data_IF_987668031978
#
_entry.id   IF_987668031978
#
_cell.length_a   1.000
_cell.length_b   1.000
_cell.length_c   1.000
_cell.angle_alpha   90.00
_cell.angle_beta   90.00
_cell.angle_gamma   90.00
#
_symmetry.space_group_name_H-M   'P 1'
#
loop_
_entity.id
_entity.type
_entity.pdbx_description
1 polymer ?
#
# COMPACT_ATOMS: atom_id res chain seq x y z
N UNK A 1 18.02 4.64 17.21
CA UNK A 1 16.49 4.50 17.77
C UNK A 1 15.14 4.82 17.09
N UNK A 2 15.61 5.66 16.62
CA UNK A 2 14.16 5.94 15.37
C UNK A 2 14.40 4.84 14.87
N UNK A 3 14.37 4.46 13.93
CA UNK A 3 14.33 3.44 12.70
C UNK A 3 13.98 1.93 13.09
N UNK A 4 14.25 1.31 14.37
CA UNK A 4 13.70 0.53 14.89
C UNK A 4 12.12 0.78 15.10
N UNK A 5 12.05 1.70 16.13
CA UNK A 5 10.24 2.08 16.30
C UNK A 5 9.75 1.71 15.38
N UNK A 6 10.34 2.55 14.23
CA UNK A 6 9.25 2.65 12.63
C UNK A 6 9.31 1.61 12.33
N UNK A 7 10.02 0.69 12.40
CA UNK A 7 10.79 -0.59 12.12
C UNK A 7 9.17 -1.99 12.86
N UNK A 8 9.24 -1.58 14.09
CA UNK A 8 7.96 -1.71 14.75
C UNK A 8 6.88 -1.62 14.92
N UNK A 9 6.40 -0.60 14.65
CA UNK A 9 4.84 -0.06 14.45
C UNK A 9 4.80 -0.18 13.31
N UNK A 10 5.34 -0.23 12.34
CA UNK A 10 5.22 -1.03 10.44
C UNK A 10 4.85 -2.43 10.99
N UNK A 11 5.74 -2.91 11.29
CA UNK A 11 5.30 -4.48 11.32
C UNK A 11 4.47 -5.17 12.19
N UNK A 12 4.03 -4.37 12.99
CA UNK A 12 2.99 -4.31 14.34
C UNK A 12 1.47 -4.22 13.67
N UNK A 13 1.59 -2.55 12.71
CA UNK A 13 0.05 -2.60 11.81
C UNK A 13 0.08 -4.04 10.89
N UNK A 14 0.98 -3.96 9.85
CA UNK A 14 0.89 -5.71 9.05
C UNK A 14 0.56 -6.49 9.94
N UNK A 15 0.86 -6.83 11.01
CA UNK A 15 0.59 -8.16 12.11
C UNK A 15 -0.96 -7.94 12.22
N UNK A 16 -1.40 -6.50 12.94
CA UNK A 16 -2.78 -6.19 12.83
C UNK A 16 -3.78 -6.29 11.82
N UNK A 17 -3.11 -6.00 10.79
CA UNK A 17 -4.26 -5.93 9.24
C UNK A 17 -4.04 -7.83 8.70
N UNK A 18 -3.11 -8.59 8.81
CA UNK A 18 -3.19 -9.89 8.69
C UNK A 18 -3.87 -10.58 9.76
N UNK A 19 -3.81 -10.15 10.89
CA UNK A 19 -5.02 -10.63 12.00
C UNK A 19 -5.93 -10.51 11.62
N UNK A 20 -6.89 -9.32 11.05
CA UNK A 20 -8.16 -8.61 11.15
C UNK A 20 -8.33 -9.82 9.65
N UNK A 21 -7.26 -9.72 8.75
CA UNK A 21 -7.51 -9.98 7.46
C UNK A 21 -8.42 -11.65 7.55
N UNK A 22 -7.46 -12.64 7.93
CA UNK A 22 -6.98 -14.43 8.07
C UNK A 22 -7.43 -14.63 9.62
N UNK A 23 -7.30 -13.92 10.73
CA UNK A 23 -7.59 -14.83 11.93
C UNK A 23 -9.20 -14.20 12.07
N UNK A 24 -9.40 -12.90 12.08
CA UNK A 24 -11.07 -12.77 12.69
C UNK A 24 -11.95 -11.25 11.77
N UNK A 25 -11.80 -11.89 10.65
CA UNK A 25 -13.06 -10.97 9.39
C UNK A 25 -13.70 -10.75 9.78
N UNK A 26 -14.50 -10.88 10.70
CA UNK A 26 -15.66 -10.20 10.98
C UNK A 26 -15.27 -9.12 11.69
N UNK A 27 -14.00 -8.92 12.22
CA UNK A 27 -13.86 -7.37 12.46
C UNK A 27 -14.09 -6.18 11.35
N UNK A 28 -13.58 -6.90 10.08
CA UNK A 28 -13.79 -5.99 8.97
C UNK A 28 -15.19 -5.27 8.38
N UNK A 29 -16.12 -6.10 8.97
CA UNK A 29 -17.52 -5.77 8.67
C UNK A 29 -17.87 -4.64 9.85
N UNK A 30 -16.83 -4.56 10.68
CA UNK A 30 -17.56 -3.20 11.72
C UNK A 30 -17.51 -2.03 11.49
N UNK A 31 -18.55 -1.36 11.89
CA UNK A 31 -18.78 0.04 11.33
C UNK A 31 -18.30 1.11 12.18
N UNK A 32 -17.30 1.79 11.50
CA UNK A 32 -16.56 2.94 12.55
C UNK A 32 -17.64 3.95 12.43
N UNK A 33 -18.06 4.25 11.41
CA UNK A 33 -18.99 5.26 11.16
C UNK A 33 -20.29 4.84 10.73
N UNK A 34 -21.41 5.03 11.61
CA UNK A 34 -22.61 4.65 10.94
C UNK A 34 -23.12 5.98 9.52
N UNK A 35 -22.93 7.33 10.09
CA UNK A 35 -23.59 7.66 8.94
C UNK A 35 -23.06 7.83 7.33
N UNK A 36 -21.10 7.41 7.84
CA UNK A 36 -20.96 7.18 6.43
C UNK A 36 -20.89 6.00 5.81
N UNK A 37 -21.20 4.69 6.44
CA UNK A 37 -21.18 3.35 6.59
C UNK A 37 -19.53 2.88 6.29
N UNK A 38 -18.87 3.35 6.93
CA UNK A 38 -17.50 3.75 6.53
C UNK A 38 -16.86 2.02 7.84
N UNK A 39 -16.09 0.89 7.29
CA UNK A 39 -16.21 -0.26 7.42
C UNK A 39 -14.66 -0.34 8.01
N UNK A 40 -14.40 -1.18 9.23
CA UNK A 40 -13.08 -0.94 9.73
C UNK A 40 -12.41 -1.83 8.46
N UNK A 41 -12.75 -2.46 8.39
CA UNK A 41 -11.51 -3.88 7.05
C UNK A 41 -10.91 -2.40 6.19
N UNK A 42 -11.77 -1.39 5.73
CA UNK A 42 -10.96 -0.65 4.57
C UNK A 42 -10.44 0.66 5.51
N UNK A 43 -10.07 0.48 6.34
CA UNK A 43 -9.26 1.41 7.31
C UNK A 43 -8.08 0.71 7.31
N UNK A 44 -8.29 -0.56 8.29
CA UNK A 44 -7.51 -1.55 8.42
C UNK A 44 -6.66 -2.05 6.75
N UNK A 45 -6.98 -2.18 5.95
CA UNK A 45 -6.44 -2.40 4.70
C UNK A 45 -5.62 -0.88 3.98
N UNK A 46 -6.22 0.04 4.29
CA UNK A 46 -5.39 1.27 3.57
C UNK A 46 -4.17 1.50 4.48
N UNK A 47 -3.96 0.99 6.29
CA UNK A 47 -3.33 0.89 6.77
C UNK A 47 -2.55 0.08 6.53
N UNK A 48 -3.11 -1.26 6.31
CA UNK A 48 -2.35 -2.26 5.56
C UNK A 48 -1.21 -2.00 3.97
N UNK A 49 -1.56 -1.33 3.56
CA UNK A 49 -0.66 -1.17 2.26
C UNK A 49 -0.18 0.06 2.51
N UNK A 50 -0.44 1.16 3.29
CA UNK A 50 0.63 1.73 3.51
C UNK A 50 1.54 1.63 4.36
N UNK A 51 1.60 1.15 5.47
CA UNK A 51 2.51 -0.18 6.22
C UNK A 51 3.15 -0.76 5.36
N UNK A 52 3.02 -1.54 4.65
CA UNK A 52 3.72 -1.88 3.26
C UNK A 52 4.59 -1.75 2.89
N UNK A 53 3.57 -0.40 1.87
CA UNK A 53 4.69 0.29 1.68
C UNK A 53 5.87 0.99 1.65
N UNK A 54 5.57 1.23 3.07
CA UNK A 54 6.89 2.14 3.73
C UNK A 54 7.56 1.43 4.17
N UNK A 55 7.42 0.20 4.62
CA UNK A 55 8.05 -0.99 5.05
C UNK A 55 8.78 -1.43 4.09
N UNK A 56 8.95 -1.35 2.61
CA UNK A 56 9.52 -2.02 1.58
C UNK A 56 10.18 -1.28 1.20
N UNK A 57 10.29 0.35 1.46
CA UNK A 57 11.05 1.44 1.17
C UNK A 57 12.01 1.49 1.94
N UNK A 58 11.87 1.34 3.35
CA UNK A 58 13.06 1.08 4.45
C UNK A 58 14.11 0.39 3.76
N UNK A 59 13.44 -0.91 3.13
CA UNK A 59 14.69 -2.04 2.97
C UNK A 59 15.27 -1.78 1.53
N UNK A 60 14.51 -1.33 0.52
CA UNK A 60 15.03 -1.22 -0.66
C UNK A 60 15.97 0.31 -0.38
N UNK A 61 17.11 -0.07 -0.14
CA UNK A 61 18.21 0.92 -0.70
C UNK A 61 18.65 0.46 -1.90
N UNK A 62 18.57 1.85 -2.53
CA UNK A 62 18.99 1.54 -4.34
C UNK A 62 20.48 2.36 -4.58
N UNK A 63 20.91 2.03 -5.42
CA UNK A 63 22.30 2.33 -5.77
C UNK A 63 22.35 3.72 -5.88
N UNK A 64 23.57 5.01 -5.67
CA UNK A 64 23.64 6.10 -5.49
C UNK A 64 24.97 6.58 -6.93
N UNK A 65 23.97 6.37 -8.12
CA UNK A 65 24.71 7.03 -9.07
C UNK A 65 23.78 8.48 -9.31
N UNK A 66 24.50 9.44 -9.87
CA UNK A 66 23.38 10.72 -9.92
C UNK A 66 22.52 10.97 -10.55
N UNK A 67 22.18 10.66 -11.57
CA UNK A 67 21.07 10.69 -13.00
C UNK A 67 20.02 9.76 -12.67
N UNK A 68 20.55 8.70 -12.16
CA UNK A 68 19.00 7.87 -11.78
C UNK A 68 18.28 7.66 -10.15
N UNK A 69 19.69 8.89 -9.51
CA UNK A 69 19.01 9.18 -8.28
C UNK A 69 17.25 9.77 -8.39
N UNK A 70 17.61 11.09 -8.89
CA UNK A 70 16.41 11.99 -9.34
C UNK A 70 14.98 10.90 -9.53
N UNK A 71 14.99 10.55 -10.45
CA UNK A 71 14.06 9.30 -11.24
C UNK A 71 14.11 9.09 -10.13
N UNK A 72 14.88 8.19 -9.16
CA UNK A 72 14.31 7.08 -8.42
C UNK A 72 13.90 7.69 -7.07
N UNK A 73 13.85 8.54 -6.53
CA UNK A 73 13.38 10.26 -5.92
C UNK A 73 11.72 10.13 -5.67
N UNK A 74 11.95 10.39 -7.26
CA UNK A 74 10.61 10.91 -7.90
C UNK A 74 9.12 9.83 -7.79
N UNK A 75 9.76 8.28 -7.82
CA UNK A 75 9.50 7.19 -8.64
C UNK A 75 8.74 6.73 -6.71
N UNK A 76 9.68 6.90 -5.41
CA UNK A 76 9.23 6.76 -4.84
C UNK A 76 8.37 7.01 -3.91
N UNK A 77 8.51 8.43 -3.91
CA UNK A 77 7.62 9.63 -3.39
C UNK A 77 5.91 9.39 -3.98
N UNK A 78 6.23 9.06 -5.33
CA UNK A 78 5.28 9.04 -6.31
C UNK A 78 4.44 7.66 -5.88
N UNK A 79 5.42 6.28 -5.85
CA UNK A 79 4.43 5.29 -5.05
C UNK A 79 3.81 5.34 -3.48
N UNK A 80 4.55 6.58 -2.71
CA UNK A 80 4.17 6.28 -1.06
C UNK A 80 2.74 6.94 -1.29
N UNK A 81 2.69 8.27 -2.32
CA UNK A 81 1.73 8.74 -3.06
C UNK A 81 0.43 7.97 -3.05
N UNK A 82 1.18 7.11 -4.08
CA UNK A 82 -0.71 6.00 -4.20
C UNK A 82 -0.37 5.51 -3.17
N UNK A 83 -0.16 5.09 -1.88
CA UNK A 83 -0.65 4.28 -1.63
C UNK A 83 -1.21 4.98 -0.04
N UNK A 84 -0.75 6.13 0.27
CA UNK A 84 -1.39 6.81 1.11
C UNK A 84 -2.87 7.81 0.45
N UNK A 85 -2.84 7.85 -0.98
CA UNK A 85 -4.12 7.94 -1.51
C UNK A 85 -5.06 6.91 -1.94
N UNK A 86 -4.63 5.82 -1.58
CA UNK A 86 -5.39 4.50 -1.61
C UNK A 86 -6.63 4.44 -1.49
N UNK A 87 -7.26 4.63 -0.32
CA UNK A 87 -8.30 5.08 0.25
C UNK A 87 -9.18 5.79 -0.04
N UNK A 88 -9.12 7.23 -0.44
CA UNK A 88 -9.57 8.23 -1.24
C UNK A 88 -9.70 7.95 -2.55
N UNK A 89 -8.65 7.45 -2.99
CA UNK A 89 -8.81 7.04 -4.84
C UNK A 89 -10.00 5.79 -4.65
N UNK A 90 -10.02 5.03 -3.68
CA UNK A 90 -11.13 3.62 -3.86
C UNK A 90 -12.23 3.91 -3.93
N UNK A 91 -12.22 5.45 -1.92
CA UNK A 91 -13.98 5.67 -2.58
C UNK A 91 -14.42 6.56 -3.72
N UNK A 92 -13.11 6.69 -4.56
CA UNK A 92 -13.46 7.55 -5.64
C UNK A 92 -13.98 6.95 -6.60
N UNK A 93 -13.49 5.60 -6.92
CA UNK A 93 -13.86 4.66 -7.98
C UNK A 93 -14.67 3.84 -7.92
N UNK A 94 -15.18 3.27 -6.41
CA UNK A 94 -16.26 2.40 -6.13
C UNK A 94 -17.48 3.55 -5.60
N UNK A 95 -17.57 4.55 -5.26
CA UNK A 95 -18.52 5.51 -5.13
C UNK A 95 -19.05 5.36 -3.61
N UNK A 96 -18.04 4.41 -2.49
CA UNK A 96 -18.08 4.06 -1.28
C UNK A 96 -17.62 3.01 -0.85
N UNK A 97 -17.32 3.73 1.00
CA UNK A 97 -16.10 3.30 1.73
C UNK A 97 -16.22 1.97 1.90
N UNK A 98 -17.19 0.81 1.59
CA UNK A 98 -16.80 -0.45 1.64
C UNK A 98 -15.90 -1.15 0.40
N UNK A 99 -15.72 0.20 -0.82
CA UNK A 99 -15.01 -0.87 -2.01
C UNK A 99 -16.19 -1.75 -2.58
N UNK A 100 -17.51 -1.30 -2.23
CA UNK A 100 -18.41 -2.46 -2.97
C UNK A 100 -18.36 -1.94 -4.98
N UNK A 101 -18.49 -3.18 -5.53
CA UNK A 101 -18.63 -2.28 -7.27
C UNK A 101 -19.49 -3.22 -8.08
N UNK A 102 -20.82 -2.85 -7.13
CA UNK A 102 -21.91 -3.23 -7.86
C UNK A 102 -21.99 -2.58 -9.29
N UNK A 103 -22.63 -3.79 -10.03
CA UNK A 103 -22.78 -3.28 -11.37
C UNK A 103 -21.71 -2.37 -11.98
N UNK A 104 -20.52 -2.32 -11.56
CA UNK A 104 -18.98 -1.44 -12.12
C UNK A 104 -18.11 -2.89 -12.53
N UNK A 105 -18.09 -3.67 -13.36
CA UNK A 105 -16.88 -4.23 -13.65
C UNK A 105 -15.76 -3.28 -14.23
N UNK A 106 -15.69 -2.51 -14.43
CA UNK A 106 -14.41 -1.59 -15.56
C UNK A 106 -14.18 -1.37 -14.23
N UNK A 107 -14.51 -0.51 -13.45
CA UNK A 107 -14.43 0.49 -12.00
C UNK A 107 -13.17 -0.48 -11.10
N UNK A 108 -14.28 -2.38 -10.88
CA UNK A 108 -13.35 -2.99 -10.28
C UNK A 108 -12.05 -3.48 -11.09
N UNK A 109 -12.30 -3.20 -12.58
CA UNK A 109 -10.41 -3.75 -13.08
C UNK A 109 -9.69 -2.76 -12.65
N UNK A 110 -9.80 -1.49 -12.57
CA UNK A 110 -9.25 -0.24 -12.79
C UNK A 110 -8.47 -0.22 -11.06
N UNK A 111 -9.63 -0.35 -10.24
CA UNK A 111 -9.11 -0.49 -8.80
C UNK A 111 -8.41 -2.04 -8.34
N UNK A 112 -8.51 -2.97 -8.77
CA UNK A 112 -7.20 -4.02 -8.86
C UNK A 112 -5.94 -3.58 -9.43
N UNK A 113 -6.28 -3.12 -11.24
CA UNK A 113 -4.74 -2.66 -11.46
C UNK A 113 -4.48 -1.42 -10.57
N UNK A 114 -4.72 -0.48 -10.09
CA UNK A 114 -4.25 0.49 -9.11
C UNK A 114 -3.66 0.12 -7.80
N UNK A 115 -4.40 -1.20 -7.19
CA UNK A 115 -3.63 -1.34 -6.27
C UNK A 115 -2.43 -2.71 -6.10
N UNK A 116 -2.62 -3.22 -7.27
CA UNK A 116 -1.75 -4.47 -7.65
C UNK A 116 -0.13 -3.72 -8.02
N UNK A 117 -0.21 -2.24 -8.85
CA UNK A 117 0.71 -1.53 -8.62
C UNK A 117 1.41 -1.25 -7.77
N UNK A 118 0.69 -1.08 -7.15
CA UNK A 118 1.35 -0.38 -5.41
C UNK A 118 2.02 -1.81 -4.61
N UNK A 119 1.02 -2.94 -5.19
CA UNK A 119 1.48 -3.92 -4.01
C UNK A 119 2.95 -4.72 -4.78
N UNK A 120 2.84 -4.36 -6.43
CA UNK A 120 4.55 -5.20 -7.02
C UNK A 120 5.41 -3.64 -7.53
N UNK A 121 5.13 -2.58 -7.23
CA UNK A 121 5.96 -1.83 -7.82
C UNK A 121 7.18 -1.78 -7.13
N UNK A 122 7.47 -2.16 -5.45
CA UNK A 122 8.82 -2.31 -5.17
C UNK A 122 9.78 -3.59 -5.59
N UNK A 123 8.97 -4.41 -6.22
CA UNK A 123 9.43 -5.69 -6.47
C UNK A 123 10.04 -5.48 -7.69
N UNK A 124 9.81 -4.29 -8.64
CA UNK A 124 10.37 -4.01 -9.81
C UNK A 124 11.87 -3.10 -9.12
N UNK A 125 11.44 -2.06 -7.96
CA UNK A 125 12.47 -1.49 -8.16
C UNK A 125 13.71 -2.65 -7.24
N UNK A 126 13.14 -3.81 -6.63
CA UNK A 126 14.22 -4.36 -6.26
C UNK A 126 15.07 -5.68 -7.55
N UNK A 127 14.55 -6.08 -8.03
CA UNK A 127 15.11 -6.70 -9.93
C UNK A 127 15.88 -5.50 -10.12
N UNK A 128 15.67 -4.46 -10.80
CA UNK A 128 16.37 -2.98 -10.79
C UNK A 128 17.40 -3.28 -10.54
N UNK A 129 17.61 -3.19 -9.05
CA UNK A 129 18.75 -3.28 -8.04
C UNK A 129 19.60 -4.50 -7.91
N UNK A 130 18.94 -5.81 -8.12
CA UNK A 130 19.74 -6.86 -8.17
C UNK A 130 20.80 -7.26 -9.72
N UNK A 131 19.97 -6.64 -11.21
CA UNK A 131 20.38 -6.44 -12.26
C UNK A 131 21.89 -5.21 -12.32
N UNK A 132 21.40 -4.32 -11.57
CA UNK A 132 22.49 -3.53 -11.63
C UNK A 132 23.88 -3.86 -10.50
N UNK A 133 23.65 -4.81 -9.71
CA UNK A 133 25.18 -5.38 -9.04
C UNK A 133 26.10 -6.33 -9.66
N UNK A 134 24.99 -7.13 -10.50
CA UNK A 134 25.53 -8.02 -11.98
C UNK A 134 26.37 -7.72 -12.82
N UNK A 135 26.06 -6.45 -13.06
CA UNK A 135 26.66 -5.00 -13.55
C UNK A 135 28.06 -4.42 -13.57
N UNK A 136 28.44 -5.16 -12.32
CA UNK A 136 29.49 -4.65 -11.22
C UNK A 136 30.48 -5.57 -10.99
#
# INVERSE_FOLDING_TARGET
>A
MKNKARLILLLSILGITFYCLFVQPELLGVRISKSLNFPLGSLISWLGIVAYTLLLHLFIKLPTKSILLKVDKVLRYFHIGMALFWLPMSYFISGNLAFAFQNKPIAFIIWIGYTLVILFFPLILLVLKLFNRAEK
#
